data_IF_455418841566
#
_entry.id   IF_455418841566
#
_cell.length_a   1.000
_cell.length_b   1.000
_cell.length_c   1.000
_cell.angle_alpha   90.00
_cell.angle_beta   90.00
_cell.angle_gamma   90.00
#
_symmetry.space_group_name_H-M   'P 1'
#
loop_
_entity.id
_entity.type
_entity.pdbx_description
1 polymer ?
#
# COMPACT_ATOMS: atom_id res chain seq x y z
N UNK A 1 -16.67 17.08 -18.66
CA UNK A 1 -17.26 16.88 -19.67
C UNK A 1 -17.84 15.14 -19.05
N UNK A 2 -17.45 14.31 -18.01
CA UNK A 2 -18.13 13.09 -17.52
C UNK A 2 -19.15 13.27 -16.43
N UNK A 3 -18.90 14.51 -15.61
CA UNK A 3 -19.95 15.19 -14.64
C UNK A 3 -21.58 15.05 -15.46
N UNK A 4 -21.20 15.72 -16.45
CA UNK A 4 -22.64 16.12 -17.20
C UNK A 4 -23.30 14.79 -17.91
N UNK A 5 -22.94 13.32 -17.87
CA UNK A 5 -23.41 12.61 -18.33
C UNK A 5 -23.73 11.18 -16.99
N UNK A 6 -22.97 11.72 -16.21
CA UNK A 6 -23.01 10.88 -14.74
C UNK A 6 -24.63 10.62 -14.12
N UNK A 7 -25.39 9.43 -14.24
CA UNK A 7 -26.50 9.21 -13.83
C UNK A 7 -26.56 9.44 -12.51
N UNK A 8 -25.40 9.70 -11.99
CA UNK A 8 -25.12 9.64 -10.30
C UNK A 8 -24.41 11.24 -10.25
N UNK A 9 -25.16 12.15 -10.64
CA UNK A 9 -24.40 13.72 -10.74
C UNK A 9 -24.16 14.12 -9.27
N UNK A 10 -25.08 14.17 -8.72
CA UNK A 10 -24.64 15.31 -7.40
C UNK A 10 -23.33 14.41 -6.65
N UNK A 11 -23.45 12.84 -6.68
CA UNK A 11 -22.60 12.15 -5.66
C UNK A 11 -21.58 12.34 -6.87
N UNK A 12 -21.45 12.22 -8.18
CA UNK A 12 -20.28 12.45 -8.79
C UNK A 12 -19.10 13.73 -9.05
N UNK A 13 -20.29 14.73 -8.64
CA UNK A 13 -19.88 16.44 -8.26
C UNK A 13 -19.14 16.26 -6.88
N UNK A 14 -19.62 15.79 -5.98
CA UNK A 14 -18.87 16.04 -4.94
C UNK A 14 -17.43 15.20 -4.76
N UNK A 15 -17.43 14.04 -5.40
CA UNK A 15 -16.12 13.48 -5.73
C UNK A 15 -15.04 14.24 -6.49
N UNK A 16 -15.83 14.65 -7.75
CA UNK A 16 -14.70 15.18 -8.95
C UNK A 16 -14.18 16.48 -7.74
N UNK A 17 -14.85 17.32 -7.45
CA UNK A 17 -14.84 18.59 -6.64
C UNK A 17 -13.62 18.33 -5.51
N UNK A 18 -13.61 17.09 -4.76
CA UNK A 18 -12.69 16.56 -3.80
C UNK A 18 -11.19 16.11 -4.43
N UNK A 19 -11.29 15.76 -5.67
CA UNK A 19 -9.92 15.63 -6.57
C UNK A 19 -9.22 16.48 -6.88
N UNK A 20 -9.87 18.18 -6.87
CA UNK A 20 -9.01 18.97 -7.10
C UNK A 20 -7.82 19.27 -5.57
N UNK A 21 -8.32 19.06 -4.85
CA UNK A 21 -7.32 19.08 -3.72
C UNK A 21 -6.01 18.45 -4.36
N UNK A 22 -6.08 17.08 -4.67
CA UNK A 22 -5.32 16.21 -5.18
C UNK A 22 -3.97 16.80 -6.32
N UNK A 23 -4.58 18.31 -6.76
CA UNK A 23 -3.71 19.06 -7.81
C UNK A 23 -2.81 20.02 -6.92
N UNK A 24 -4.17 20.87 -6.16
CA UNK A 24 -3.88 21.87 -5.29
C UNK A 24 -2.72 21.56 -4.49
N UNK A 25 -2.90 20.15 -3.80
CA UNK A 25 -1.85 19.96 -2.70
C UNK A 25 -0.12 19.89 -3.80
N UNK A 26 0.03 18.79 -4.70
CA UNK A 26 1.01 18.64 -5.04
C UNK A 26 1.77 20.37 -5.22
N UNK A 27 1.19 21.16 -6.24
CA UNK A 27 1.16 22.61 -6.21
C UNK A 27 1.98 23.32 -5.34
N UNK A 28 1.13 23.43 -4.79
CA UNK A 28 1.44 24.14 -2.98
C UNK A 28 3.06 23.63 -2.41
N UNK A 29 3.12 22.38 -2.43
CA UNK A 29 4.16 21.31 -1.94
C UNK A 29 5.11 22.02 -2.75
N UNK A 30 5.35 22.15 -4.13
CA UNK A 30 6.39 22.32 -5.05
C UNK A 30 6.37 24.29 -4.22
N UNK A 31 5.83 24.44 -4.23
CA UNK A 31 6.12 26.16 -4.23
C UNK A 31 6.83 26.35 -2.76
N UNK A 32 6.34 25.75 -2.08
CA UNK A 32 6.68 25.54 -0.47
C UNK A 32 8.46 25.36 -0.37
N UNK A 33 8.78 24.15 -1.29
CA UNK A 33 9.48 23.29 -1.34
C UNK A 33 10.87 23.86 -2.21
N UNK A 34 10.63 24.98 -3.01
CA UNK A 34 11.61 25.53 -4.22
C UNK A 34 11.95 26.65 -3.51
N UNK A 35 11.14 27.13 -2.24
CA UNK A 35 11.96 28.40 -1.95
C UNK A 35 12.92 28.23 -0.68
N UNK A 36 12.71 27.51 -0.16
CA UNK A 36 13.88 27.52 0.39
C UNK A 36 13.93 25.70 1.31
N UNK A 37 15.70 25.18 0.99
CA UNK A 37 16.53 24.48 1.22
C UNK A 37 15.96 23.72 2.84
N UNK A 38 15.87 24.66 3.98
CA UNK A 38 15.33 24.64 5.33
C UNK A 38 13.89 24.09 5.41
N UNK A 39 12.75 24.19 4.54
CA UNK A 39 11.86 23.37 4.59
C UNK A 39 11.74 21.96 3.92
N UNK A 40 12.54 21.88 3.23
CA UNK A 40 12.79 20.29 2.61
C UNK A 40 13.56 19.64 4.07
N UNK A 41 14.35 20.29 4.53
CA UNK A 41 14.96 19.73 5.98
C UNK A 41 13.71 19.13 6.79
N UNK A 42 12.92 20.30 6.94
CA UNK A 42 11.85 20.39 8.11
C UNK A 42 10.69 19.19 7.89
N UNK A 43 11.07 18.88 6.47
CA UNK A 43 9.90 17.77 5.75
C UNK A 43 10.51 16.86 6.23
N UNK A 44 11.37 16.06 6.09
CA UNK A 44 12.60 15.73 6.24
C UNK A 44 12.23 14.91 7.75
N UNK A 45 12.64 15.82 8.69
CA UNK A 45 12.53 15.66 10.04
C UNK A 45 11.22 14.89 10.65
N UNK A 46 10.14 15.78 9.99
CA UNK A 46 8.87 15.14 10.52
C UNK A 46 8.50 13.74 10.12
N UNK A 47 8.65 14.15 8.23
CA UNK A 47 8.52 12.43 8.06
C UNK A 47 9.38 10.96 8.73
N UNK A 48 10.56 11.55 8.95
CA UNK A 48 11.18 10.30 10.13
C UNK A 48 10.50 10.31 11.26
N UNK A 49 10.36 11.00 11.65
CA UNK A 49 9.33 11.27 13.24
C UNK A 49 8.27 10.30 13.34
N UNK A 50 7.55 10.57 12.16
CA UNK A 50 6.47 10.30 11.83
C UNK A 50 6.64 8.92 11.59
N UNK A 51 7.40 8.59 10.57
CA UNK A 51 7.84 6.82 10.00
C UNK A 51 8.38 6.47 11.39
N UNK A 52 8.75 6.68 11.99
CA UNK A 52 9.20 6.18 13.18
C UNK A 52 8.85 5.75 14.79
N UNK A 53 7.32 6.95 14.64
CA UNK A 53 6.71 6.24 15.56
C UNK A 53 5.36 5.31 15.23
N UNK A 54 5.14 5.49 14.09
CA UNK A 54 4.36 4.83 13.54
C UNK A 54 5.03 3.39 13.54
N UNK A 55 6.09 3.10 13.06
CA UNK A 55 6.96 1.68 12.78
C UNK A 55 6.91 1.00 14.46
N UNK A 56 7.17 1.88 15.53
CA UNK A 56 7.33 1.82 16.91
C UNK A 56 5.90 0.86 17.60
N UNK A 57 4.85 1.92 16.70
CA UNK A 57 3.56 1.35 17.61
C UNK A 57 2.99 0.15 16.43
N UNK A 58 3.24 0.03 15.33
CA UNK A 58 3.20 -1.48 14.71
C UNK A 58 4.06 -2.30 15.23
N UNK A 59 5.61 -2.19 16.10
CA UNK A 59 5.91 -3.60 16.58
C UNK A 59 4.96 -3.65 18.11
N UNK A 60 5.11 -2.93 18.30
CA UNK A 60 4.69 -2.90 19.97
C UNK A 60 3.23 -3.69 19.61
N UNK A 61 2.14 -3.13 18.75
CA UNK A 61 0.89 -4.21 18.55
C UNK A 61 1.70 -5.42 18.25
N UNK A 62 2.65 -5.76 17.25
CA UNK A 62 2.83 -7.03 16.86
C UNK A 62 3.49 -7.90 18.30
N UNK A 63 4.27 -7.41 18.87
CA UNK A 63 4.42 -8.13 20.48
C UNK A 63 3.36 -8.38 21.36
N UNK A 64 2.91 -7.23 21.66
CA UNK A 64 1.42 -7.17 23.00
C UNK A 64 0.47 -7.45 22.82
N UNK A 65 0.18 -7.40 20.96
CA UNK A 65 -1.28 -7.86 21.04
C UNK A 65 -2.07 -6.14 20.46
N UNK A 66 -1.82 -5.52 21.46
CA UNK A 66 -2.23 -4.12 21.59
C UNK A 66 -1.28 -3.09 20.85
N UNK A 67 -2.14 -1.91 20.79
CA UNK A 67 -1.03 -0.53 20.19
C UNK A 67 -0.59 0.43 21.62
N UNK A 68 -0.18 1.18 21.23
CA UNK A 68 -0.08 2.23 22.43
C UNK A 68 -1.41 2.69 22.92
N UNK A 69 -2.38 3.00 22.18
CA UNK A 69 -3.77 3.50 22.30
C UNK A 69 -4.42 2.64 22.80
N UNK A 70 -3.95 1.25 22.86
CA UNK A 70 -5.06 0.31 23.60
C UNK A 70 -5.72 -0.25 22.43
N UNK A 71 -5.94 -0.31 20.75
CA UNK A 71 -5.87 -1.06 19.96
C UNK A 71 -5.89 -2.64 20.08
N UNK A 72 -6.82 -3.68 19.83
CA UNK A 72 -6.39 -4.72 19.39
C UNK A 72 -6.13 -5.28 18.34
N UNK A 73 -4.79 -5.95 17.36
CA UNK A 73 -5.41 -6.65 16.79
C UNK A 73 -6.09 -6.78 15.86
N UNK A 74 -6.65 -6.12 14.78
CA UNK A 74 -7.85 -6.51 13.83
C UNK A 74 -7.68 -7.46 13.00
N UNK A 75 -8.57 -8.78 12.99
CA UNK A 75 -9.35 -9.79 12.44
C UNK A 75 -7.78 -10.99 11.90
N UNK A 76 -7.69 -11.76 12.22
CA UNK A 76 -6.57 -13.27 12.27
C UNK A 76 -5.57 -12.49 12.82
N UNK A 77 -5.08 -12.15 13.45
CA UNK A 77 -3.86 -11.16 13.89
C UNK A 77 -3.14 -10.30 13.28
N UNK A 78 -3.88 -9.69 12.46
CA UNK A 78 -3.33 -7.93 11.30
C UNK A 78 -2.94 -7.70 12.19
N UNK A 79 -1.83 -6.61 11.74
CA UNK A 79 -1.82 -4.96 12.48
C UNK A 79 -2.33 -4.21 11.87
N UNK A 80 -2.86 -3.36 12.22
CA UNK A 80 -3.44 -2.21 12.08
C UNK A 80 -2.79 -0.83 12.87
N UNK A 81 -1.88 -0.59 13.66
CA UNK A 81 -1.17 0.35 14.49
C UNK A 81 -2.42 1.13 15.16
N UNK A 82 -1.87 2.48 14.45
CA UNK A 82 -2.76 3.57 14.69
C UNK A 82 -4.44 4.14 14.09
N UNK A 83 -4.25 3.21 13.07
CA UNK A 83 -5.32 2.95 12.16
C UNK A 83 -7.17 1.56 12.48
N UNK A 84 -6.20 1.77 14.01
CA UNK A 84 -7.62 0.47 14.45
C UNK A 84 -8.20 -0.25 13.91
N UNK A 85 -9.55 0.04 13.21
CA UNK A 85 -10.23 -1.18 12.25
C UNK A 85 -9.99 -1.04 10.98
N UNK A 86 -9.33 -0.14 10.65
CA UNK A 86 -8.69 0.12 9.10
C UNK A 86 -7.40 -0.56 9.02
N UNK A 87 -7.42 -1.71 8.00
CA UNK A 87 -6.28 -2.56 7.60
C UNK A 87 -5.33 -1.40 6.46
N UNK A 88 -5.37 -0.54 7.13
CA UNK A 88 -4.05 0.58 5.95
C UNK A 88 -2.75 0.89 6.26
N UNK A 89 -2.28 0.15 7.43
CA UNK A 89 -1.19 0.48 7.96
C UNK A 89 0.25 0.27 6.80
N UNK A 90 -0.24 -0.84 6.14
CA UNK A 90 1.16 -1.58 5.07
C UNK A 90 1.02 -0.50 3.85
N UNK A 91 0.23 0.14 3.25
CA UNK A 91 -0.63 1.00 2.42
C UNK A 91 0.15 2.44 2.72
N UNK A 92 -0.22 2.85 3.77
CA UNK A 92 0.26 3.87 3.95
C UNK A 92 1.90 3.88 4.25
N UNK A 93 2.55 3.33 4.75
CA UNK A 93 3.88 3.03 4.89
C UNK A 93 4.21 2.57 3.34
N UNK A 94 4.03 1.87 2.66
CA UNK A 94 4.39 1.49 1.27
C UNK A 94 4.58 2.80 0.69
N UNK A 95 3.71 3.93 0.74
CA UNK A 95 3.69 5.26 -0.24
C UNK A 95 4.54 6.06 0.33
N UNK A 96 4.69 6.23 1.30
CA UNK A 96 6.02 7.19 2.05
C UNK A 96 7.12 6.72 1.90
N UNK A 97 7.38 5.17 2.03
CA UNK A 97 8.89 4.14 1.26
C UNK A 97 9.62 5.34 0.27
N UNK A 98 9.46 5.69 -1.00
CA UNK A 98 10.07 6.03 -1.72
C UNK A 98 10.70 7.50 -1.52
N UNK A 99 9.44 8.01 -0.54
CA UNK A 99 9.61 9.74 -0.86
C UNK A 99 10.52 9.83 0.73
N UNK A 100 10.86 8.94 1.48
CA UNK A 100 11.37 9.03 2.53
C UNK A 100 12.93 8.29 1.76
N UNK A 101 13.29 7.40 1.31
CA UNK A 101 14.36 6.79 0.81
C UNK A 101 15.24 8.64 -0.16
N UNK A 102 14.49 8.66 -0.63
CA UNK A 102 14.81 10.15 -1.82
C UNK A 102 15.61 11.40 -0.79
N UNK A 103 14.64 11.56 0.43
CA UNK A 103 15.02 12.66 1.18
C UNK A 103 16.20 11.91 2.15
N UNK A 104 16.42 11.34 2.27
CA UNK A 104 17.73 9.93 2.79
C UNK A 104 18.80 10.34 1.64
N UNK A 105 18.99 9.97 0.44
CA UNK A 105 20.26 10.70 -0.24
C UNK A 105 19.82 12.17 -0.54
N UNK A 106 19.11 12.51 -0.77
CA UNK A 106 19.21 14.27 -0.63
C UNK A 106 20.03 14.82 0.47
N UNK A 107 19.68 14.27 1.25
CA UNK A 107 20.45 14.87 2.94
C UNK A 107 21.50 14.39 3.51
N UNK A 108 22.58 13.60 2.26
CA UNK A 108 23.72 12.42 2.91
C UNK A 108 25.00 13.73 3.69
N UNK A 109 24.62 14.19 4.03
CA UNK A 109 25.46 15.40 4.76
C UNK A 109 26.40 14.53 6.28
N UNK A 110 25.64 13.18 7.16
CA UNK A 110 26.38 13.08 8.05
C UNK A 110 25.66 11.68 8.54
N UNK A 111 26.52 10.81 8.46
CA UNK A 111 27.08 9.44 8.49
C UNK A 111 25.57 9.23 9.39
N UNK A 112 25.90 8.84 11.05
CA UNK A 112 24.79 8.86 12.04
C UNK A 112 23.66 8.71 11.81
N UNK A 113 23.04 10.54 10.99
CA UNK A 113 21.75 10.41 10.19
C UNK A 113 21.07 9.64 9.18
N UNK A 114 21.95 9.44 8.42
CA UNK A 114 21.73 8.02 7.58
C UNK A 114 22.04 6.93 7.70
N UNK A 115 22.34 6.43 8.76
CA UNK A 115 22.59 5.06 9.39
C UNK A 115 21.03 5.06 10.22
N UNK A 116 21.00 5.80 10.96
CA UNK A 116 19.43 6.04 11.87
C UNK A 116 18.31 5.86 10.73
N UNK A 117 17.65 6.79 9.72
CA UNK A 117 17.23 6.91 8.81
C UNK A 117 16.95 5.60 7.83
N UNK A 118 18.62 4.58 7.50
CA UNK A 118 18.47 3.59 6.93
C UNK A 118 17.85 2.94 7.71
N UNK A 119 17.88 2.45 9.29
CA UNK A 119 17.78 1.33 10.05
C UNK A 119 16.04 1.90 10.00
N UNK A 120 15.41 3.16 10.00
CA UNK A 120 13.93 3.41 10.00
C UNK A 120 13.09 2.73 8.84
N UNK A 121 13.64 2.85 7.63
CA UNK A 121 13.49 2.63 6.34
C UNK A 121 13.44 0.98 6.46
N UNK A 122 14.29 0.26 7.06
CA UNK A 122 14.18 -1.27 6.92
C UNK A 122 13.74 -1.69 7.88
N UNK A 123 13.44 -0.68 9.13
CA UNK A 123 11.91 -0.98 9.80
C UNK A 123 11.14 -1.14 9.22
N UNK A 124 10.92 -0.10 8.65
CA UNK A 124 9.24 0.30 8.16
C UNK A 124 9.11 -1.23 6.86
N UNK A 125 9.94 -1.67 5.99
CA UNK A 125 9.96 -2.57 5.56
C UNK A 125 9.09 -3.57 5.96
N UNK A 126 10.20 -4.32 6.50
CA UNK A 126 9.83 -5.23 7.63
C UNK A 126 8.35 -5.03 8.34
N UNK A 127 8.29 -4.34 8.92
CA UNK A 127 6.72 -3.81 9.47
C UNK A 127 5.44 -3.98 8.06
N UNK A 128 5.72 -3.80 6.99
CA UNK A 128 4.57 -3.47 5.81
C UNK A 128 5.05 -5.49 5.63
N UNK A 129 5.55 -6.06 5.61
CA UNK A 129 5.79 -7.46 5.68
C UNK A 129 4.87 -8.60 6.65
N UNK A 130 4.92 -7.51 8.41
CA UNK A 130 4.04 -8.21 9.17
C UNK A 130 2.49 -8.12 9.14
N UNK A 131 2.49 -6.61 8.28
CA UNK A 131 1.36 -6.98 7.99
C UNK A 131 0.27 -7.25 7.94
N UNK A 132 0.83 -8.25 6.87
CA UNK A 132 0.06 -8.71 5.68
C UNK A 132 -0.74 -8.43 4.36
N UNK A 133 -0.38 -7.22 4.48
CA UNK A 133 -1.44 -6.52 3.17
C UNK A 133 -0.31 -6.86 2.12
N UNK A 134 -0.64 -7.79 1.08
CA UNK A 134 0.03 -8.19 -0.44
C UNK A 134 0.87 -7.07 -0.92
N UNK A 135 -0.81 -5.77 -1.17
CA UNK A 135 -0.02 -5.42 -2.58
C UNK A 135 0.48 -4.05 -1.73
N UNK A 136 0.81 -3.81 -0.56
CA UNK A 136 1.58 -3.34 -0.16
C UNK A 136 2.91 -3.56 -0.39
N UNK A 137 2.90 -4.75 0.31
CA UNK A 137 4.70 -5.42 0.58
C UNK A 137 5.00 -5.60 -1.02
N UNK A 138 4.34 -6.08 -2.25
CA UNK A 138 4.79 -5.97 -3.72
C UNK A 138 5.29 -4.52 -3.71
N UNK A 139 4.22 -3.27 -3.57
CA UNK A 139 4.88 -2.28 -4.23
C UNK A 139 6.28 -1.78 -2.76
N UNK A 140 6.29 -1.84 -1.89
CA UNK A 140 7.58 -1.81 -0.72
C UNK A 140 8.26 -2.18 -1.37
N UNK A 141 8.38 -3.75 -2.11
CA UNK A 141 9.45 -4.11 -2.65
C UNK A 141 9.79 -3.59 -4.32
N UNK A 142 9.21 -3.16 -5.23
CA UNK A 142 9.12 -2.76 -6.43
C UNK A 142 9.97 -1.04 -5.88
N UNK A 143 9.57 -0.41 -5.16
CA UNK A 143 10.45 0.53 -4.49
C UNK A 143 11.75 0.19 -4.20
N UNK A 144 12.00 -0.71 -3.15
CA UNK A 144 13.39 -1.53 -2.72
C UNK A 144 14.38 -1.81 -4.61
N UNK A 145 13.20 -2.57 -5.37
CA UNK A 145 14.01 -2.47 -6.29
C UNK A 145 14.61 -1.58 -7.59
N UNK A 146 13.96 -0.45 -7.33
CA UNK A 146 13.98 0.68 -8.08
C UNK A 146 14.96 1.43 -7.14
N UNK A 147 15.31 1.57 -6.60
CA UNK A 147 16.48 2.24 -5.34
C UNK A 147 17.47 1.74 -5.42
N UNK A 148 17.55 0.23 -5.79
CA UNK A 148 18.61 -0.79 -6.44
C UNK A 148 19.15 -0.42 -7.21
N UNK A 149 18.25 -0.45 -8.21
CA UNK A 149 19.17 -0.27 -9.64
C UNK A 149 19.62 1.33 -9.50
N UNK A 150 19.19 2.10 -9.48
CA UNK A 150 18.99 3.52 -9.70
C UNK A 150 20.20 3.76 -9.02
N UNK A 151 20.58 3.44 -7.45
CA UNK A 151 22.02 3.55 -6.64
C UNK A 151 23.03 2.51 -7.21
N UNK A 152 24.00 3.19 -8.22
CA UNK A 152 25.60 2.59 -8.80
C UNK A 152 26.45 2.70 -7.86
N UNK A 153 26.17 3.26 -7.04
CA UNK A 153 27.36 3.40 -5.80
C UNK A 153 27.09 2.29 -4.63
N UNK A 154 28.19 1.25 -4.14
CA UNK A 154 27.90 0.47 -2.84
C UNK A 154 27.74 -0.89 -3.64
N UNK A 155 27.83 -1.33 -4.39
CA UNK A 155 26.71 -2.56 -5.21
C UNK A 155 26.99 -3.93 -3.88
N UNK A 156 28.31 -4.31 -3.57
CA UNK A 156 28.59 -5.15 -2.29
C UNK A 156 27.73 -4.75 -1.17
N UNK A 157 27.43 -3.51 -1.33
CA UNK A 157 26.37 -3.50 0.52
C UNK A 157 24.76 -3.80 0.38
N UNK A 158 25.00 -3.16 -1.27
CA UNK A 158 22.87 -3.53 -1.61
C UNK A 158 22.87 -5.23 -1.58
N UNK A 159 24.18 -5.41 -2.14
CA UNK A 159 23.52 -7.42 -2.00
C UNK A 159 23.51 -7.87 -0.65
N UNK A 160 24.35 -7.41 0.02
CA UNK A 160 24.36 -8.22 1.66
C UNK A 160 22.76 -7.48 2.38
N UNK A 161 22.90 -6.42 2.44
CA UNK A 161 21.75 -5.98 2.63
C UNK A 161 20.45 -6.74 2.29
N UNK A 162 20.05 -7.25 0.68
CA UNK A 162 19.15 -7.99 0.10
C UNK A 162 19.30 -9.08 0.76
N UNK A 163 20.10 -9.87 0.49
CA UNK A 163 20.26 -10.92 1.47
C UNK A 163 20.06 -11.26 2.73
N UNK A 164 20.29 -10.51 3.76
CA UNK A 164 19.72 -10.27 4.86
C UNK A 164 18.23 -10.29 5.24
N UNK A 165 17.71 -9.29 3.95
CA UNK A 165 16.37 -9.04 4.17
C UNK A 165 15.94 -10.09 3.54
N UNK A 166 16.08 -10.84 2.41
CA UNK A 166 15.68 -11.72 2.33
C UNK A 166 15.25 -13.15 3.32
N UNK A 167 16.57 -12.98 3.70
CA UNK A 167 16.97 -14.72 4.74
C UNK A 167 15.91 -14.33 6.21
N UNK A 168 15.48 -13.05 6.26
CA UNK A 168 15.25 -12.57 7.76
C UNK A 168 13.15 -13.01 7.33
N UNK A 169 12.66 -12.59 6.27
CA UNK A 169 11.95 -13.10 5.36
C UNK A 169 11.41 -14.50 5.66
N UNK A 170 12.81 -15.61 4.83
CA UNK A 170 12.01 -16.37 5.16
C UNK A 170 12.17 -17.23 6.52
N UNK A 171 12.85 -17.36 7.52
CA UNK A 171 13.04 -17.29 8.37
C UNK A 171 11.07 -16.92 9.31
N UNK A 172 11.55 -15.64 9.39
CA UNK A 172 9.51 -15.05 9.68
C UNK A 172 8.70 -15.97 9.31
N UNK A 173 8.51 -16.07 8.10
CA UNK A 173 7.20 -16.92 7.23
C UNK A 173 7.38 -18.85 7.61
N UNK A 174 8.92 -19.41 8.01
CA UNK A 174 9.05 -20.52 8.36
C UNK A 174 8.42 -20.79 10.47
N UNK A 175 8.55 -19.44 10.99
CA UNK A 175 8.62 -19.50 12.09
C UNK A 175 7.33 -19.03 12.81
N UNK A 176 6.62 -18.72 11.74
CA UNK A 176 5.21 -18.36 12.25
C UNK A 176 3.92 -19.06 11.01
N UNK A 177 3.17 -19.86 11.87
CA UNK A 177 2.37 -20.33 10.85
C UNK A 177 1.27 -19.46 9.93
N UNK A 178 0.59 -18.37 11.13
CA UNK A 178 -0.52 -17.41 10.30
C UNK A 178 0.45 -16.11 9.12
N UNK A 179 1.99 -16.22 9.10
CA UNK A 179 2.54 -15.42 8.14
C UNK A 179 2.73 -16.61 6.89
N UNK A 180 2.87 -17.79 7.65
CA UNK A 180 3.01 -18.49 6.23
C UNK A 180 1.96 -18.78 5.34
N UNK A 181 0.49 -19.11 6.41
CA UNK A 181 -0.60 -19.01 5.54
C UNK A 181 -0.94 -17.99 4.80
N UNK A 182 -0.94 -16.81 5.44
CA UNK A 182 -1.28 -15.28 4.41
C UNK A 182 -0.43 -15.33 3.43
N UNK A 183 0.70 -15.45 3.03
CA UNK A 183 1.94 -14.93 2.06
C UNK A 183 1.93 -16.28 1.25
N UNK A 184 1.53 -17.33 1.37
CA UNK A 184 2.09 -18.83 0.68
C UNK A 184 0.57 -19.57 0.64
N UNK A 185 -0.11 -20.28 1.57
CA UNK A 185 -1.47 -21.15 0.95
C UNK A 185 -2.35 -20.01 0.88
N UNK A 186 -2.80 -19.38 1.53
CA UNK A 186 -3.85 -18.24 0.94
C UNK A 186 -3.51 -17.78 -0.62
N UNK A 187 -2.45 -17.44 -1.22
CA UNK A 187 -1.65 -17.01 -2.17
C UNK A 187 -1.94 -18.46 -3.32
N UNK A 188 -1.47 -19.44 -2.82
CA UNK A 188 -1.60 -20.86 -3.57
C UNK A 188 -3.09 -21.19 -3.75
N UNK A 189 -3.72 -21.07 -2.83
CA UNK A 189 -5.05 -21.16 -2.98
C UNK A 189 -5.66 -20.05 -3.81
N UNK A 190 -5.35 -19.19 -3.59
CA UNK A 190 -6.23 -17.91 -4.68
C UNK A 190 -5.43 -17.82 -6.34
N UNK A 191 -4.37 -18.57 -6.45
CA UNK A 191 -4.12 -18.53 -7.75
C UNK A 191 -4.42 -20.29 -8.56
N UNK A 192 -4.40 -21.56 -7.74
CA UNK A 192 -4.22 -22.56 -8.14
C UNK A 192 -5.81 -23.26 -7.66
N UNK A 193 -6.35 -22.24 -6.75
CA UNK A 193 -7.78 -23.28 -6.28
C UNK A 193 -8.62 -23.94 -8.09
N UNK A 194 -8.03 -25.38 -8.49
CA UNK A 194 -8.37 -25.80 -9.30
C UNK A 194 -10.34 -26.44 -8.63
N UNK A 195 -11.11 -25.25 -9.04
CA UNK A 195 -12.59 -25.23 -9.10
C UNK A 195 -12.80 -24.67 -10.26
N UNK A 196 -13.06 -25.54 -11.96
CA UNK A 196 -13.63 -25.12 -12.80
C UNK A 196 -12.62 -24.65 -13.89
N UNK A 197 -12.31 -25.13 -15.10
CA UNK A 197 -11.40 -25.15 -16.35
C UNK A 197 -11.65 -24.08 -16.91
N UNK A 198 -11.40 -22.66 -16.13
CA UNK A 198 -11.53 -21.39 -16.83
C UNK A 198 -10.78 -20.38 -16.21
N UNK A 199 -10.27 -20.20 -15.06
CA UNK A 199 -9.63 -18.66 -14.51
C UNK A 199 -8.73 -19.16 -13.66
N UNK A 200 -7.02 -18.91 -14.22
CA UNK A 200 -5.84 -18.76 -13.66
C UNK A 200 -5.94 -17.70 -12.61
N UNK A 201 -7.01 -16.70 -12.98
CA UNK A 201 -6.98 -15.10 -12.33
C UNK A 201 -8.35 -15.56 -10.99
N UNK A 202 -7.58 -15.53 -10.00
CA UNK A 202 -8.78 -15.39 -8.78
C UNK A 202 -10.19 -14.87 -8.79
N UNK A 203 -10.57 -16.41 -8.19
CA UNK A 203 -11.85 -16.56 -8.70
C UNK A 203 -13.06 -15.71 -7.51
N UNK A 204 -12.17 -14.28 -6.47
CA UNK A 204 -12.94 -13.38 -6.14
C UNK A 204 -12.96 -12.40 -6.85
N UNK A 205 -11.86 -11.98 -7.51
CA UNK A 205 -11.86 -10.78 -8.41
C UNK A 205 -12.38 -10.84 -9.61
N UNK A 206 -12.87 -11.70 -10.13
CA UNK A 206 -13.01 -11.75 -11.90
C UNK A 206 -14.23 -11.63 -12.06
N UNK A 207 -15.56 -11.86 -11.38
CA UNK A 207 -16.89 -11.25 -11.25
C UNK A 207 -16.33 -9.33 -11.28
N UNK A 208 -15.80 -8.93 -10.23
CA UNK A 208 -15.70 -7.56 -10.28
C UNK A 208 -14.65 -7.27 -11.60
N UNK A 209 -13.98 -7.59 -12.31
CA UNK A 209 -13.38 -7.76 -13.69
C UNK A 209 -14.28 -7.30 -14.86
N UNK A 210 -14.97 -8.53 -14.79
CA UNK A 210 -15.89 -9.25 -15.73
C UNK A 210 -17.27 -7.72 -15.77
N UNK A 211 -17.74 -7.52 -14.33
CA UNK A 211 -18.67 -6.35 -14.62
C UNK A 211 -17.91 -4.82 -14.66
N UNK A 212 -16.82 -4.76 -14.42
CA UNK A 212 -16.14 -3.57 -14.87
C UNK A 212 -15.85 -3.64 -16.51
N UNK A 213 -15.24 -4.51 -16.77
CA UNK A 213 -15.60 -5.00 -18.63
C UNK A 213 -16.85 -4.53 -19.21
N UNK A 214 -17.94 -4.55 -19.01
CA UNK A 214 -19.01 -4.83 -18.94
C UNK A 214 -19.79 -3.36 -19.19
N UNK A 215 -19.38 -2.50 -18.11
CA UNK A 215 -19.70 -0.88 -17.87
C UNK A 215 -18.70 -0.18 -18.87
N UNK A 216 -17.01 -0.92 -19.26
CA UNK A 216 -16.25 -0.31 -20.29
C UNK A 216 -16.71 -0.39 -21.37
N UNK A 217 -17.22 -1.07 -22.01
CA UNK A 217 -17.74 -1.41 -23.48
C UNK A 217 -19.36 -0.79 -23.15
N UNK A 218 -19.95 -0.61 -22.43
CA UNK A 218 -21.23 0.41 -22.58
C UNK A 218 -21.18 1.69 -22.95
N UNK A 219 -19.78 2.07 -22.02
CA UNK A 219 -19.53 3.59 -22.07
C UNK A 219 -17.89 3.61 -22.24
N UNK A 220 -17.68 3.13 -23.33
CA UNK A 220 -16.09 3.23 -24.29
C UNK A 220 -15.10 4.60 -23.86
N UNK A 221 -16.24 5.79 -24.20
CA UNK A 221 -15.20 7.29 -24.45
C UNK A 221 -15.44 7.86 -23.08
N UNK A 222 -16.70 7.75 -22.92
CA UNK A 222 -16.97 9.07 -21.53
C UNK A 222 -16.90 8.15 -20.20
N UNK A 223 -17.54 7.02 -19.90
CA UNK A 223 -17.47 6.06 -19.25
C UNK A 223 -18.74 6.78 -18.14
N UNK A 224 -18.76 6.03 -17.21
CA UNK A 224 -20.55 6.40 -15.95
C UNK A 224 -20.03 7.28 -14.97
N UNK A 225 -18.66 7.65 -15.14
CA UNK A 225 -18.08 9.07 -13.98
C UNK A 225 -17.51 8.02 -13.00
N UNK A 226 -16.84 8.99 -12.23
CA UNK A 226 -15.94 8.48 -10.68
C UNK A 226 -17.04 8.33 -9.82
N UNK A 227 -16.57 6.53 -8.97
CA UNK A 227 -17.44 6.01 -8.00
C UNK A 227 -18.84 5.55 -8.62
N UNK A 228 -19.02 5.39 -10.00
CA UNK A 228 -20.16 4.84 -10.75
C UNK A 228 -20.06 2.99 -10.42
N UNK A 229 -18.75 2.02 -10.45
CA UNK A 229 -18.98 0.83 -10.26
C UNK A 229 -19.66 0.54 -8.68
N UNK A 230 -19.81 1.28 -7.64
CA UNK A 230 -20.50 1.15 -6.52
C UNK A 230 -21.82 1.40 -6.64
N UNK A 231 -23.11 1.26 -7.64
CA UNK A 231 -23.94 2.22 -7.49
C UNK A 231 -24.58 1.01 -8.84
N UNK A 232 -23.76 0.95 -10.04
CA UNK A 232 -23.99 0.14 -11.39
C UNK A 232 -23.80 -1.37 -11.10
N UNK A 233 -22.74 -1.56 -9.90
CA UNK A 233 -22.04 -2.90 -9.73
C UNK A 233 -23.35 -3.94 -9.60
N UNK A 234 -24.45 -3.86 -8.75
CA UNK A 234 -25.31 -4.56 -8.45
C UNK A 234 -26.39 -4.39 -9.89
N UNK A 235 -26.76 -3.55 -11.19
CA UNK A 235 -27.60 -3.24 -11.53
C UNK A 235 -27.32 -4.63 -12.56
N UNK A 236 -29.02 -5.28 -12.99
CA UNK A 236 -29.25 -6.66 -13.81
C UNK A 236 -28.36 -6.60 -15.01
N UNK A 237 -27.71 -5.78 -15.95
CA UNK A 237 -27.38 -5.20 -17.11
C UNK A 237 -26.02 -5.19 -16.78
N UNK A 238 -25.63 -5.31 -15.56
CA UNK A 238 -23.69 -5.08 -15.17
C UNK A 238 -23.41 -6.58 -14.28
N UNK A 239 -24.29 -7.03 -13.36
CA UNK A 239 -23.96 -7.65 -12.41
C UNK A 239 -23.15 -9.07 -13.13
N UNK A 240 -22.63 -10.01 -12.36
CA UNK A 240 -21.88 -11.45 -12.34
C UNK A 240 -22.12 -11.79 -11.30
N UNK A 241 -22.30 -12.91 -11.33
CA UNK A 241 -22.70 -13.70 -10.50
C UNK A 241 -21.74 -14.05 -9.47
N UNK A 242 -21.79 -13.65 -8.14
CA UNK A 242 -21.00 -13.23 -6.92
C UNK A 242 -21.08 -15.20 -6.66
N UNK A 243 -20.38 -16.09 -6.24
CA UNK A 243 -20.41 -17.22 -5.43
C UNK A 243 -20.50 -16.70 -4.21
N UNK A 244 -21.67 -17.13 -3.61
CA UNK A 244 -21.90 -16.94 -2.43
C UNK A 244 -20.54 -17.44 -1.32
N UNK A 245 -20.29 -16.19 -0.34
CA UNK A 245 -19.06 -16.25 0.52
C UNK A 245 -19.54 -17.50 1.34
N UNK A 246 -18.08 -18.13 1.03
CA UNK A 246 -17.78 -19.19 1.85
C UNK A 246 -18.17 -18.81 3.36
N UNK A 247 -18.71 -19.20 4.06
CA UNK A 247 -19.32 -18.94 5.72
C UNK A 247 -17.97 -19.56 6.48
#
# INVERSE_FOLDING_TARGET
INLTYSDFFKETALNVFSYIRFILFPFAVCQVLEKNDKNLKFVFIILSFSMFMVVIDGYYQFIYGKNFLGFEKYRLDRISGFFKDDLILGSFLSRLLPLFMALIIFFKKNLKIIVLNLLIFFSTFFLIFLTGERASFIMASLTLLIIMISIKSYFYLRIILLSILVSTIVVLINSNSTLFDRHYNQLKNHIFSKKDNASIILPYYLPMFKTSFKMFDDSKLIGHGPKSYRYLCNDKKFATYFPEPIT
#
